data_IF_064904925930
#
_entry.id   IF_064904925930
#
_cell.length_a   1.000
_cell.length_b   1.000
_cell.length_c   1.000
_cell.angle_alpha   90.00
_cell.angle_beta   90.00
_cell.angle_gamma   90.00
#
_symmetry.space_group_name_H-M   'P 1'
#
loop_
_entity.id
_entity.type
_entity.pdbx_description
1 polymer ?
#
# COMPACT_ATOMS: atom_id res chain seq x y z
N UNK A 1 -21.80 7.92 4.06
CA UNK A 1 -20.26 8.14 2.29
C UNK A 1 -20.79 9.30 1.71
N UNK A 2 -19.44 10.15 2.97
CA UNK A 2 -19.10 11.37 2.52
C UNK A 2 -18.22 11.68 1.22
N UNK A 3 -18.06 12.55 0.66
CA UNK A 3 -16.94 12.86 -0.68
C UNK A 3 -15.73 13.28 0.32
N UNK A 4 -14.94 12.57 0.45
CA UNK A 4 -13.66 13.41 1.22
C UNK A 4 -13.07 14.83 0.11
N UNK A 5 -13.71 15.99 0.73
CA UNK A 5 -13.22 17.13 -0.01
C UNK A 5 -11.56 16.90 0.19
N UNK A 6 -11.12 17.06 -1.00
CA UNK A 6 -10.33 18.36 -1.37
C UNK A 6 -9.23 18.99 -0.91
N UNK A 7 -8.89 18.31 0.20
CA UNK A 7 -7.63 19.09 1.55
C UNK A 7 -6.12 18.99 0.31
N UNK A 8 -6.15 18.22 -0.25
CA UNK A 8 -4.74 18.39 -0.87
C UNK A 8 -4.33 19.26 -1.97
N UNK A 9 -5.15 19.81 -2.03
CA UNK A 9 -4.70 21.30 -3.42
C UNK A 9 -4.72 22.40 -2.61
N UNK A 10 -4.33 23.36 -1.55
CA UNK A 10 -4.09 24.21 -0.93
C UNK A 10 -2.74 24.88 -1.75
N UNK A 11 -2.67 25.80 -2.57
CA UNK A 11 -1.74 26.53 -3.24
C UNK A 11 -0.85 26.84 -1.94
N UNK A 12 0.68 26.84 -1.84
CA UNK A 12 1.51 27.24 -0.65
C UNK A 12 0.91 28.94 -0.26
N UNK A 13 1.05 29.07 0.89
CA UNK A 13 0.26 30.04 0.84
C UNK A 13 0.65 31.71 0.82
N UNK A 14 2.27 31.21 0.17
CA UNK A 14 3.29 32.50 -0.13
C UNK A 14 2.98 33.53 -1.03
N UNK A 15 1.88 33.58 -2.11
CA UNK A 15 1.54 34.03 -3.24
C UNK A 15 -0.17 34.43 -3.26
N UNK A 16 -0.79 34.28 -2.05
CA UNK A 16 -2.48 34.11 -2.18
C UNK A 16 -2.46 35.75 -1.80
N UNK A 17 -2.13 36.20 -0.75
CA UNK A 17 -2.48 37.87 -0.63
C UNK A 17 -2.16 38.74 -2.01
N UNK A 18 -0.81 38.00 -3.40
CA UNK A 18 -0.82 38.84 -4.15
C UNK A 18 -1.35 38.18 -5.29
N UNK A 19 -1.82 37.24 -5.25
CA UNK A 19 -2.56 36.47 -6.69
C UNK A 19 -4.14 37.09 -6.49
N UNK A 20 -5.03 37.45 -5.26
CA UNK A 20 -6.06 38.00 -4.93
C UNK A 20 -5.81 39.73 -5.24
N UNK A 21 -4.68 40.17 -4.98
CA UNK A 21 -4.88 41.74 -5.10
C UNK A 21 -4.78 41.62 -6.83
N UNK A 22 -4.01 40.97 -7.39
CA UNK A 22 -3.87 41.44 -8.79
C UNK A 22 -4.91 41.98 -9.73
N UNK A 23 -6.07 41.27 -9.62
CA UNK A 23 -7.25 41.52 -10.30
C UNK A 23 -7.81 42.74 -10.03
N UNK A 24 -7.43 43.75 -8.78
CA UNK A 24 -7.81 45.21 -8.38
C UNK A 24 -6.94 45.94 -9.10
N UNK A 25 -5.78 45.55 -9.49
CA UNK A 25 -4.86 46.96 -10.28
C UNK A 25 -5.16 46.70 -11.82
N UNK A 26 -4.71 48.14 -12.74
CA UNK A 26 -4.59 47.68 -13.82
C UNK A 26 -3.81 46.95 -15.02
N UNK A 27 -4.04 46.37 -15.84
CA UNK A 27 -3.15 45.32 -16.73
C UNK A 27 -1.50 45.98 -16.46
N UNK A 28 -1.43 47.16 -17.04
CA UNK A 28 -0.11 47.96 -16.81
C UNK A 28 0.65 47.66 -16.01
N UNK A 29 0.19 47.67 -14.81
CA UNK A 29 1.04 47.48 -13.47
C UNK A 29 0.93 46.11 -13.40
N UNK A 30 -0.16 45.40 -13.35
CA UNK A 30 -0.01 43.80 -13.52
C UNK A 30 0.65 43.37 -14.40
N UNK A 31 1.06 43.65 -15.64
CA UNK A 31 2.21 43.59 -16.82
C UNK A 31 3.73 43.82 -15.79
N UNK A 32 3.74 44.94 -15.57
CA UNK A 32 5.20 45.18 -14.87
C UNK A 32 5.48 44.18 -13.68
N UNK A 33 4.84 43.97 -13.06
CA UNK A 33 4.96 42.93 -11.89
C UNK A 33 5.15 41.71 -12.57
N UNK A 34 4.69 40.86 -13.24
CA UNK A 34 4.70 39.77 -14.23
C UNK A 34 5.45 39.44 -14.61
N UNK A 35 6.47 40.88 -15.15
CA UNK A 35 7.96 40.68 -15.87
C UNK A 35 9.17 40.80 -15.12
N UNK A 36 9.16 41.26 -13.57
CA UNK A 36 9.53 40.84 -12.91
C UNK A 36 10.01 39.53 -12.35
N UNK A 37 9.11 38.52 -12.42
CA UNK A 37 8.68 37.12 -11.98
C UNK A 37 9.52 36.19 -12.80
N UNK A 38 9.92 35.38 -12.22
CA UNK A 38 10.44 34.02 -13.21
C UNK A 38 9.56 33.13 -13.49
N UNK A 39 9.64 32.60 -15.39
CA UNK A 39 8.63 31.52 -15.43
C UNK A 39 7.99 30.72 -14.74
N UNK A 40 8.70 30.11 -13.58
CA UNK A 40 8.42 29.02 -12.91
C UNK A 40 7.35 30.26 -12.08
N UNK A 41 7.46 31.14 -11.34
CA UNK A 41 6.82 31.82 -10.22
C UNK A 41 5.02 32.23 -11.18
N UNK A 42 5.77 32.70 -12.13
CA UNK A 42 4.37 32.90 -13.08
C UNK A 42 3.44 31.37 -13.33
N UNK A 43 4.06 30.70 -13.74
CA UNK A 43 3.12 29.23 -13.43
C UNK A 43 2.47 28.97 -12.25
N UNK A 44 3.44 29.03 -11.11
CA UNK A 44 3.12 28.73 -9.94
C UNK A 44 1.35 29.67 -9.33
N UNK A 45 2.11 31.25 -9.68
CA UNK A 45 0.57 31.93 -9.54
C UNK A 45 -0.96 31.53 -10.59
N UNK A 46 -0.25 31.79 -11.56
CA UNK A 46 -1.38 31.25 -12.60
C UNK A 46 -2.05 29.76 -12.24
N UNK A 47 -1.46 28.81 -12.01
CA UNK A 47 -1.83 27.38 -11.73
C UNK A 47 -2.20 27.34 -10.21
N UNK A 48 -1.70 27.77 -9.46
CA UNK A 48 -2.21 27.82 -7.87
C UNK A 48 -3.77 28.61 -7.31
N UNK A 49 -3.91 29.87 -8.17
CA UNK A 49 -5.24 30.49 -8.02
C UNK A 49 -6.06 30.37 -8.95
N UNK A 50 -5.54 29.72 -10.32
CA UNK A 50 -6.46 30.09 -11.52
C UNK A 50 -7.33 31.08 -11.84
N UNK A 51 -6.88 32.02 -11.67
CA UNK A 51 -7.78 34.02 -12.14
C UNK A 51 -7.80 33.90 -13.29
N UNK A 52 -8.47 33.80 -14.03
CA UNK A 52 -8.62 34.41 -15.11
C UNK A 52 -7.97 35.64 -16.05
N UNK A 53 -8.49 36.78 -14.92
CA UNK A 53 -7.33 37.98 -15.41
C UNK A 53 -6.02 37.66 -15.81
N UNK A 54 -5.36 37.16 -14.46
CA UNK A 54 -4.20 36.80 -14.49
C UNK A 54 -3.78 36.31 -15.99
N UNK A 55 -4.10 35.19 -16.52
CA UNK A 55 -3.86 34.59 -17.26
C UNK A 55 -4.12 35.49 -18.89
N UNK A 56 -4.97 36.02 -18.53
CA UNK A 56 -5.17 36.94 -20.12
C UNK A 56 -4.15 38.14 -19.78
N UNK A 57 -3.44 38.88 -18.90
CA UNK A 57 -2.51 39.76 -18.40
C UNK A 57 -0.61 38.80 -18.65
N UNK A 58 -0.92 37.45 -18.40
CA UNK A 58 0.66 36.68 -19.00
C UNK A 58 0.03 36.25 -20.32
N UNK A 59 -1.03 36.32 -21.24
CA UNK A 59 -0.66 36.34 -23.22
C UNK A 59 -1.15 37.28 -23.56
N UNK A 60 -1.68 38.39 -23.12
CA UNK A 60 -1.10 39.96 -23.29
C UNK A 60 0.03 40.66 -22.90
N UNK A 61 0.75 39.96 -22.51
CA UNK A 61 2.13 41.49 -21.90
C UNK A 61 3.28 41.11 -23.24
N UNK A 62 4.22 42.16 -23.79
CA UNK A 62 5.03 41.94 -24.72
C UNK A 62 6.11 40.87 -24.65
N UNK A 63 6.50 40.36 -23.40
CA UNK A 63 7.49 39.25 -23.61
C UNK A 63 6.82 38.06 -23.43
N UNK A 64 6.28 37.89 -22.41
CA UNK A 64 5.32 36.86 -22.06
C UNK A 64 4.49 35.74 -23.22
N UNK A 65 4.11 36.87 -24.15
CA UNK A 65 3.05 36.25 -25.04
C UNK A 65 4.14 35.60 -26.12
N UNK A 66 5.01 35.58 -26.22
CA UNK A 66 6.13 35.28 -27.25
C UNK A 66 6.55 33.83 -26.42
N UNK A 67 6.29 33.41 -25.12
CA UNK A 67 6.65 32.40 -24.31
C UNK A 67 5.19 31.20 -24.24
N UNK A 68 3.95 32.51 -23.79
CA UNK A 68 2.88 31.72 -23.61
C UNK A 68 1.79 32.17 -24.61
N UNK A 69 1.45 31.19 -25.28
CA UNK A 69 0.79 31.23 -26.92
C UNK A 69 -0.91 30.51 -25.99
N UNK A 70 -2.20 31.71 -26.04
CA UNK A 70 -3.31 31.64 -25.53
C UNK A 70 -3.82 29.93 -25.97
N UNK A 71 -3.47 29.52 -27.20
CA UNK A 71 -3.89 28.37 -27.58
C UNK A 71 -3.28 27.10 -26.95
N UNK A 72 -1.82 27.21 -26.38
CA UNK A 72 -1.10 26.09 -25.29
C UNK A 72 -1.12 26.45 -24.17
N UNK A 73 -1.58 27.65 -23.55
CA UNK A 73 -1.39 27.77 -22.59
C UNK A 73 -1.80 27.12 -21.55
N UNK A 74 -3.21 26.53 -21.86
CA UNK A 74 -3.82 25.32 -21.13
C UNK A 74 -3.37 24.20 -20.77
N UNK A 75 -2.66 24.01 -21.78
CA UNK A 75 -1.77 22.04 -21.82
C UNK A 75 -0.73 22.63 -20.72
N UNK A 76 -0.25 23.69 -21.08
CA UNK A 76 1.10 24.10 -19.82
C UNK A 76 0.79 23.87 -18.57
N UNK A 77 -0.52 25.02 -18.46
CA UNK A 77 -1.18 24.75 -17.21
C UNK A 77 -1.33 22.90 -16.35
N UNK A 78 -1.53 22.63 -17.59
CA UNK A 78 -2.30 21.24 -16.84
C UNK A 78 -1.27 20.33 -16.49
N UNK A 79 -0.05 20.28 -17.41
CA UNK A 79 1.42 20.11 -17.11
C UNK A 79 1.84 20.51 -16.06
N UNK A 80 2.22 21.36 -15.74
CA UNK A 80 2.52 22.08 -14.53
C UNK A 80 1.80 21.76 -13.32
N UNK A 81 0.44 21.45 -13.26
CA UNK A 81 -0.24 21.27 -12.40
C UNK A 81 -0.17 19.48 -11.48
N UNK A 82 0.29 18.59 -12.77
CA UNK A 82 0.57 17.68 -12.79
C UNK A 82 2.28 17.35 -12.03
N UNK A 83 3.04 18.27 -12.67
CA UNK A 83 3.85 18.50 -12.22
C UNK A 83 4.30 18.88 -10.41
N UNK A 84 3.46 19.92 -10.30
CA UNK A 84 3.28 20.16 -8.80
C UNK A 84 2.78 19.26 -8.26
N UNK A 85 1.84 18.88 -8.43
CA UNK A 85 1.25 17.83 -7.79
C UNK A 85 2.46 16.07 -7.42
N UNK A 86 2.90 15.70 -8.17
CA UNK A 86 3.96 14.54 -8.18
C UNK A 86 4.91 15.44 -7.16
N UNK A 87 5.47 16.58 -7.60
CA UNK A 87 6.68 16.76 -6.26
C UNK A 87 5.85 17.32 -4.91
N UNK A 88 4.95 17.69 -5.01
CA UNK A 88 4.35 17.93 -3.22
C UNK A 88 3.84 16.06 -2.66
N UNK A 89 4.30 15.26 -3.27
CA UNK A 89 4.01 13.87 -2.75
C UNK A 89 5.71 13.76 -2.36
N UNK A 90 6.47 14.19 -2.56
CA UNK A 90 7.80 13.99 -2.04
C UNK A 90 8.13 15.30 -1.12
N UNK A 91 7.83 14.62 0.21
CA UNK A 91 8.51 15.45 1.25
C UNK A 91 9.68 15.86 1.30
N UNK A 92 10.47 15.70 0.70
CA UNK A 92 12.48 16.28 1.08
C UNK A 92 12.19 17.58 0.15
N UNK A 93 11.28 17.50 -0.56
CA UNK A 93 11.50 18.84 -1.78
C UNK A 93 10.28 18.76 -2.70
N UNK A 94 9.36 19.55 -1.88
CA UNK A 94 7.76 19.31 -2.34
C UNK A 94 7.44 20.54 -3.60
N UNK A 95 8.73 21.46 -3.43
CA UNK A 95 8.80 22.93 -4.67
C UNK A 95 9.04 22.26 -6.18
N UNK A 96 8.42 22.79 -6.86
CA UNK A 96 8.50 22.55 -8.59
C UNK A 96 10.28 23.20 -8.47
N UNK A 97 11.48 22.73 -9.20
CA UNK A 97 12.62 22.56 -9.40
C UNK A 97 13.14 22.45 -10.96
N UNK A 98 12.57 23.57 -11.52
CA UNK A 98 12.91 23.61 -13.58
C UNK A 98 13.67 24.47 -13.58
N UNK A 99 15.20 24.37 -13.21
CA UNK A 99 16.14 25.14 -13.75
C UNK A 99 15.99 26.23 -14.74
N UNK A 100 15.82 25.71 -15.74
CA UNK A 100 15.60 26.89 -17.22
C UNK A 100 14.03 27.80 -17.16
N UNK A 101 13.06 27.44 -15.61
CA UNK A 101 12.12 28.21 -16.16
C UNK A 101 12.49 29.48 -14.76
N UNK A 102 13.45 29.31 -14.27
CA UNK A 102 13.85 30.09 -12.77
C UNK A 102 14.24 31.96 -13.27
N UNK A 103 14.21 31.66 -14.43
CA UNK A 103 14.45 33.19 -15.26
C UNK A 103 13.58 33.71 -15.28
N UNK A 104 13.43 35.36 -15.75
CA UNK A 104 12.79 36.51 -16.17
C UNK A 104 12.60 36.33 -17.74
N UNK A 105 11.14 36.39 -17.64
CA UNK A 105 10.91 36.51 -19.15
C UNK A 105 11.96 37.14 -19.94
N UNK A 106 12.67 38.31 -19.99
CA UNK A 106 13.42 39.41 -21.05
C UNK A 106 14.53 37.79 -20.80
N UNK A 107 15.44 37.74 -19.77
CA UNK A 107 16.56 36.66 -19.95
C UNK A 107 16.22 34.87 -20.46
N UNK A 108 15.07 34.58 -20.31
CA UNK A 108 14.32 33.33 -20.92
C UNK A 108 14.45 33.65 -22.35
N UNK A 109 14.06 34.96 -23.06
CA UNK A 109 13.87 34.80 -24.23
C UNK A 109 15.23 34.84 -25.06
N UNK A 110 16.25 35.62 -24.39
CA UNK A 110 17.29 35.19 -25.10
C UNK A 110 18.29 34.56 -24.79
N UNK A 111 18.07 33.49 -23.87
CA UNK A 111 18.86 32.19 -24.06
C UNK A 111 18.05 31.27 -25.01
N UNK A 112 16.93 31.25 -25.31
CA UNK A 112 15.90 30.14 -25.91
C UNK A 112 15.09 30.65 -27.06
N UNK A 113 16.01 31.60 -27.83
CA UNK A 113 15.38 32.13 -28.91
C UNK A 113 14.54 31.64 -30.21
N UNK A 114 15.10 30.12 -30.47
CA UNK A 114 15.14 29.57 -31.55
C UNK A 114 13.63 28.43 -31.01
N UNK A 115 13.36 28.50 -29.51
CA UNK A 115 12.89 27.11 -29.09
C UNK A 115 11.61 27.62 -28.47
N UNK A 116 11.37 28.90 -28.12
CA UNK A 116 10.57 29.35 -27.17
C UNK A 116 9.22 29.21 -27.26
N UNK A 117 8.37 28.34 -28.40
CA UNK A 117 7.19 27.89 -28.44
C UNK A 117 7.28 26.54 -27.58
N UNK A 118 8.12 25.88 -27.53
CA UNK A 118 7.73 24.89 -26.92
C UNK A 118 9.07 24.28 -25.72
N UNK A 119 9.94 25.16 -25.32
CA UNK A 119 10.91 24.81 -24.60
C UNK A 119 10.24 24.85 -23.20
N UNK A 120 9.38 25.82 -22.67
CA UNK A 120 8.29 25.93 -21.60
C UNK A 120 7.44 23.99 -21.13
N UNK A 121 6.58 23.64 -22.25
CA UNK A 121 5.88 22.18 -22.25
C UNK A 121 7.58 21.32 -22.14
N UNK A 122 8.17 21.24 -23.06
CA UNK A 122 8.95 20.39 -23.30
C UNK A 122 9.98 20.16 -21.87
N UNK A 123 10.35 21.53 -21.29
CA UNK A 123 10.86 21.31 -19.93
C UNK A 123 10.24 21.25 -18.26
N UNK A 124 9.03 21.30 -18.72
CA UNK A 124 8.00 20.79 -17.57
C UNK A 124 7.52 19.08 -17.83
N UNK A 125 7.20 18.69 -18.70
CA UNK A 125 7.42 17.25 -19.19
C UNK A 125 8.35 16.73 -18.96
N UNK A 126 9.76 16.95 -19.36
CA UNK A 126 10.95 16.71 -19.12
C UNK A 126 11.03 16.26 -17.08
N UNK A 127 10.78 17.20 -16.63
CA UNK A 127 10.75 17.21 -15.22
C UNK A 127 9.88 16.54 -14.50
N UNK A 128 8.71 16.32 -15.19
CA UNK A 128 7.57 15.35 -14.89
C UNK A 128 7.94 13.99 -15.12
N UNK A 129 8.76 13.72 -16.04
CA UNK A 129 8.79 12.23 -16.55
C UNK A 129 10.51 12.02 -15.48
N UNK A 130 11.05 13.10 -15.10
CA UNK A 130 12.19 12.35 -14.35
C UNK A 130 11.46 12.16 -12.74
N UNK A 131 10.32 12.73 -12.19
CA UNK A 131 10.02 12.16 -11.36
C UNK A 131 8.72 10.80 -11.00
N UNK A 132 8.27 11.19 -12.19
CA UNK A 132 7.63 9.93 -12.51
C UNK A 132 8.52 8.64 -12.74
N UNK A 133 9.23 8.67 -12.98
CA UNK A 133 10.47 7.22 -13.70
C UNK A 133 11.05 6.87 -12.02
N UNK A 134 10.75 7.28 -10.73
CA UNK A 134 10.81 7.26 -9.62
C UNK A 134 9.98 5.64 -9.56
N UNK A 135 8.91 5.72 -9.97
CA UNK A 135 7.83 4.64 -9.93
C UNK A 135 8.38 3.35 -10.60
N UNK A 136 9.49 3.34 -11.40
CA UNK A 136 10.12 2.32 -12.15
C UNK A 136 9.97 0.68 -11.22
N UNK A 137 10.51 1.06 -10.09
CA UNK A 137 10.69 -0.25 -9.28
C UNK A 137 8.99 -0.54 -9.13
N UNK A 138 8.27 0.40 -8.92
CA UNK A 138 7.10 -0.58 -8.31
C UNK A 138 6.34 -0.71 -9.37
N UNK A 139 5.74 -0.62 -10.52
CA UNK A 139 5.43 -0.70 -11.71
C UNK A 139 4.48 -1.78 -12.32
N UNK A 140 5.74 -3.03 -11.95
CA UNK A 140 4.84 -4.18 -11.82
C UNK A 140 3.49 -4.43 -10.71
N UNK A 141 3.96 -3.98 -9.36
CA UNK A 141 2.79 -4.05 -8.57
C UNK A 141 1.69 -2.74 -8.74
N UNK A 142 1.76 -1.63 -9.20
CA UNK A 142 1.14 -0.96 -9.22
C UNK A 142 -0.21 -1.17 -10.76
N UNK A 143 0.05 -1.44 -11.31
CA UNK A 143 -0.26 -1.58 -12.84
C UNK A 143 -1.16 -2.96 -12.18
N UNK A 144 -1.32 -3.69 -11.03
CA UNK A 144 -2.38 -4.88 -10.69
C UNK A 144 -3.34 -3.93 -9.93
N UNK A 145 -3.53 -2.48 -9.74
CA UNK A 145 -4.15 -2.03 -8.84
C UNK A 145 -4.63 -0.63 -9.70
N UNK A 146 -4.71 -0.84 -11.04
CA UNK A 146 -5.11 0.07 -11.95
C UNK A 146 -5.61 -0.34 -13.20
N UNK A 147 -6.63 0.35 -13.84
CA UNK A 147 -7.15 -0.54 -14.61
C UNK A 147 -6.86 0.18 -16.37
N UNK A 148 -5.95 1.14 -16.44
CA UNK A 148 -5.33 2.20 -17.31
C UNK A 148 -3.78 1.16 -17.34
N UNK A 149 -3.66 1.11 -18.76
CA UNK A 149 -2.72 0.47 -19.23
C UNK A 149 -1.32 1.59 -18.85
N UNK A 150 -0.49 0.97 -18.12
CA UNK A 150 1.13 2.04 -18.12
C UNK A 150 1.87 1.06 -18.78
N UNK A 151 2.00 1.74 -19.85
CA UNK A 151 3.56 1.25 -20.63
C UNK A 151 4.94 1.13 -19.38
N UNK A 152 5.60 0.55 -20.25
CA UNK A 152 7.32 0.38 -19.80
C UNK A 152 7.67 2.07 -19.60
N UNK A 153 8.77 2.63 -19.11
CA UNK A 153 9.40 4.12 -19.00
C UNK A 153 10.04 4.24 -20.48
N UNK A 154 10.35 3.62 -21.20
CA UNK A 154 11.39 3.81 -22.13
C UNK A 154 9.79 3.89 -23.90
N UNK A 155 8.88 3.63 -23.34
CA UNK A 155 7.96 3.58 -24.26
C UNK A 155 6.39 4.99 -23.57
N UNK A 156 7.39 5.64 -23.10
CA UNK A 156 6.21 7.10 -22.47
C UNK A 156 6.64 7.70 -23.84
N UNK A 157 5.03 8.33 -23.92
CA UNK A 157 5.05 9.49 -24.88
C UNK A 157 4.90 10.54 -24.40
N UNK A 158 5.53 11.75 -25.11
CA UNK A 158 5.69 12.86 -25.11
C UNK A 158 4.22 13.99 -24.92
N UNK A 159 3.24 13.37 -24.67
CA UNK A 159 2.15 14.43 -25.60
C UNK A 159 1.43 14.76 -23.63
N UNK A 160 0.88 15.77 -23.28
CA UNK A 160 1.07 16.30 -22.34
C UNK A 160 -0.47 15.25 -21.11
N UNK A 161 -1.12 15.31 -22.15
CA UNK A 161 -2.25 14.76 -21.71
C UNK A 161 -2.02 13.19 -21.68
N UNK A 162 -1.30 12.62 -22.10
CA UNK A 162 -0.69 11.33 -22.20
C UNK A 162 -0.10 11.02 -20.80
N UNK A 163 0.73 11.71 -20.21
CA UNK A 163 1.68 11.62 -19.15
C UNK A 163 0.60 12.16 -17.75
N UNK A 164 -0.06 13.15 -17.91
CA UNK A 164 -0.98 13.20 -16.81
C UNK A 164 -2.11 12.06 -16.95
N UNK A 165 -2.59 11.63 -17.70
CA UNK A 165 -3.46 10.22 -17.34
C UNK A 165 -2.78 9.18 -16.57
N UNK A 166 -1.38 9.18 -16.93
CA UNK A 166 -0.18 7.83 -16.45
C UNK A 166 0.06 8.53 -15.09
N UNK A 167 -0.19 9.77 -14.39
CA UNK A 167 0.17 10.29 -13.24
C UNK A 167 -1.20 9.66 -12.90
N UNK A 168 -2.12 10.13 -12.99
CA UNK A 168 -3.24 9.55 -12.56
C UNK A 168 -3.57 8.04 -11.97
N UNK A 169 -3.73 7.35 -13.18
CA UNK A 169 -3.41 5.95 -13.17
C UNK A 169 -2.37 5.84 -12.07
N UNK A 170 -0.98 6.24 -11.77
CA UNK A 170 0.04 5.85 -10.73
C UNK A 170 0.02 5.99 -9.00
N UNK A 171 -0.96 7.29 -9.44
CA UNK A 171 -1.24 7.95 -8.04
C UNK A 171 -2.90 6.84 -6.83
N UNK A 172 -4.05 6.98 -8.03
CA UNK A 172 -4.67 6.14 -8.21
C UNK A 172 -4.37 4.64 -7.81
N UNK A 173 -3.85 4.27 -8.23
CA UNK A 173 -3.14 2.57 -8.25
C UNK A 173 -2.37 2.62 -6.92
N UNK A 174 -1.67 3.62 -5.98
CA UNK A 174 -0.45 3.75 -4.95
C UNK A 174 -2.09 3.44 -3.68
N UNK A 175 -2.93 4.82 -4.18
CA UNK A 175 -3.66 5.09 -3.11
C UNK A 175 -4.57 3.77 -2.93
N UNK A 176 -4.81 2.75 -3.87
CA UNK A 176 -5.78 1.21 -3.52
C UNK A 176 -4.77 0.72 -3.01
N UNK A 177 -3.28 0.72 -3.35
CA UNK A 177 -2.84 -0.59 -2.58
C UNK A 177 -2.49 -0.07 -1.57
N UNK A 178 -1.90 0.89 -1.25
CA UNK A 178 -1.94 2.09 0.65
C UNK A 178 -3.45 1.73 1.20
N UNK A 179 -4.19 1.76 0.60
CA UNK A 179 -5.99 1.53 1.21
C UNK A 179 -6.12 0.09 1.32
N UNK A 180 -5.57 -0.60 1.03
CA UNK A 180 -5.78 -2.22 1.09
C UNK A 180 -4.87 -2.67 2.26
N UNK A 181 -3.84 -2.38 2.28
CA UNK A 181 -2.67 -2.49 3.52
C UNK A 181 -2.94 -1.78 4.59
N UNK A 182 -3.25 -1.03 4.61
CA UNK A 182 -4.13 0.28 5.51
C UNK A 182 -4.88 -0.87 6.72
N UNK A 183 -5.87 -1.29 5.86
CA UNK A 183 -7.21 -2.03 6.12
C UNK A 183 -6.80 -3.11 6.78
N UNK A 184 -5.12 -3.98 6.31
CA UNK A 184 -4.50 -5.25 6.76
C UNK A 184 -4.20 -4.67 8.00
N UNK A 185 -3.64 -3.97 8.28
CA UNK A 185 -2.65 -3.56 9.29
C UNK A 185 -3.96 -3.21 10.64
N UNK A 186 -5.17 -2.82 10.23
CA UNK A 186 -6.00 -2.43 11.28
C UNK A 186 -7.10 -3.75 11.31
N UNK A 187 -6.85 -4.58 10.37
CA UNK A 187 -7.68 -5.90 10.65
C UNK A 187 -6.66 -6.63 11.94
N UNK A 188 -5.44 -6.81 11.38
CA UNK A 188 -4.43 -7.67 11.84
C UNK A 188 -4.25 -7.02 13.35
N UNK A 189 -4.34 -5.23 13.53
CA UNK A 189 -4.05 -5.15 15.11
C UNK A 189 -5.33 -5.49 15.96
N UNK A 190 -6.69 -5.36 15.37
CA UNK A 190 -7.87 -5.92 15.70
C UNK A 190 -7.93 -7.31 16.43
N UNK A 191 -7.54 -8.00 15.81
CA UNK A 191 -7.28 -9.78 16.15
C UNK A 191 -6.21 -9.43 17.02
N UNK A 192 -5.23 -8.72 17.16
CA UNK A 192 -4.57 -8.61 18.48
C UNK A 192 -5.28 -8.15 19.58
N UNK A 193 -6.14 -7.59 19.63
CA UNK A 193 -7.31 -7.16 20.68
C UNK A 193 -7.81 -8.34 21.35
N UNK A 194 -8.74 -8.90 20.22
CA UNK A 194 -9.62 -9.86 20.42
C UNK A 194 -9.03 -11.15 20.52
N UNK A 195 -8.02 -11.29 20.09
CA UNK A 195 -7.59 -12.55 20.71
C UNK A 195 -6.02 -12.32 21.47
N UNK A 196 -6.13 -11.81 22.60
CA UNK A 196 -4.97 -11.78 23.38
C UNK A 196 -3.75 -12.72 24.17
N UNK A 197 -3.05 -13.30 24.10
CA UNK A 197 -2.31 -14.11 24.02
C UNK A 197 -2.15 -15.31 22.96
N UNK A 198 -2.88 -15.46 22.10
CA UNK A 198 -2.68 -16.43 20.99
C UNK A 198 -2.23 -15.89 20.08
N UNK A 199 -1.39 -14.79 19.54
CA UNK A 199 -1.05 -14.26 18.35
C UNK A 199 0.36 -14.04 18.76
N UNK A 200 1.63 -14.08 17.66
CA UNK A 200 2.54 -13.47 17.95
C UNK A 200 3.12 -12.77 16.53
N UNK A 201 4.05 -12.52 16.51
CA UNK A 201 4.63 -11.71 14.90
C UNK A 201 5.65 -13.05 14.37
N UNK A 202 5.81 -13.25 13.60
CA UNK A 202 5.99 -13.99 12.92
C UNK A 202 8.00 -14.56 13.04
N UNK A 203 8.43 -13.26 13.35
CA UNK A 203 9.65 -13.04 13.66
C UNK A 203 9.96 -13.81 15.34
N UNK A 204 8.82 -13.64 15.58
CA UNK A 204 9.20 -13.87 17.22
C UNK A 204 9.12 -15.48 17.63
N UNK A 205 10.39 -16.31 17.94
CA UNK A 205 10.90 -17.86 17.95
C UNK A 205 10.08 -18.14 19.42
N UNK A 206 9.72 -16.95 20.41
CA UNK A 206 9.36 -17.44 21.76
C UNK A 206 7.36 -17.84 21.41
N UNK A 207 7.49 -18.97 22.34
CA UNK A 207 6.36 -19.52 22.24
C UNK A 207 4.92 -18.97 23.87
N UNK A 208 6.58 -17.83 24.69
CA UNK A 208 5.60 -17.40 26.13
C UNK A 208 5.00 -16.79 25.30
N UNK A 209 4.10 -16.17 26.44
CA UNK A 209 2.73 -15.31 26.25
C UNK A 209 3.57 -13.57 26.19
N UNK A 210 3.16 -13.01 24.85
CA UNK A 210 4.05 -11.65 24.89
C UNK A 210 3.41 -10.79 26.32
N UNK A 211 4.60 -10.18 26.64
CA UNK A 211 4.03 -9.32 27.81
C UNK A 211 3.58 -8.21 27.71
N UNK A 212 3.59 -7.72 26.16
CA UNK A 212 3.76 -6.61 25.61
C UNK A 212 2.81 -6.36 24.10
N UNK A 213 1.59 -7.36 24.35
CA UNK A 213 0.46 -7.11 23.50
C UNK A 213 0.34 -5.95 22.50
N UNK A 214 0.31 -4.97 23.57
CA UNK A 214 -0.52 -2.86 23.32
C UNK A 214 0.75 -2.52 21.82
N UNK A 215 2.50 -3.06 22.53
CA UNK A 215 3.25 -2.48 21.38
C UNK A 215 3.09 -3.26 20.34
N UNK A 216 2.51 -4.50 19.94
CA UNK A 216 2.52 -5.15 18.48
C UNK A 216 1.13 -4.09 18.08
N UNK A 217 -0.21 -3.45 18.54
CA UNK A 217 -1.31 -2.91 18.19
C UNK A 217 -0.78 -1.61 18.01
N UNK A 218 0.11 -1.13 18.98
CA UNK A 218 0.58 -0.05 18.30
C UNK A 218 0.86 0.42 17.29
N UNK A 219 2.00 -0.66 16.61
CA UNK A 219 3.02 -0.81 15.91
C UNK A 219 2.05 -0.70 14.18
N UNK A 220 1.34 -1.86 14.40
CA UNK A 220 0.38 -1.69 13.31
C UNK A 220 -0.60 -0.49 12.67
N UNK A 221 -1.00 -0.42 14.08
CA UNK A 221 -2.01 1.62 13.93
C UNK A 221 -1.46 2.34 13.28
N UNK A 222 0.29 2.73 14.34
CA UNK A 222 0.62 4.00 13.48
C UNK A 222 1.10 3.53 11.79
N UNK A 223 1.70 2.29 11.91
CA UNK A 223 2.18 1.63 10.57
C UNK A 223 1.02 1.85 9.31
N UNK A 224 -0.08 1.41 9.79
CA UNK A 224 -1.34 2.12 9.05
C UNK A 224 -1.78 3.45 8.87
N UNK A 225 -1.11 4.23 9.72
CA UNK A 225 -1.82 6.07 9.70
C UNK A 225 -0.31 6.49 8.64
N UNK A 226 0.96 5.84 9.01
CA UNK A 226 1.85 6.20 7.27
C UNK A 226 1.60 5.40 6.73
N UNK A 227 0.69 4.40 6.02
CA UNK A 227 0.65 3.80 4.93
C UNK A 227 -0.17 4.63 4.00
N UNK A 228 -1.52 5.43 4.80
CA UNK A 228 -2.39 6.60 4.29
C UNK A 228 -1.42 7.42 3.13
N UNK A 229 -0.26 7.73 3.44
CA UNK A 229 0.21 8.68 2.82
C UNK A 229 0.96 8.71 1.86
N UNK A 230 1.32 9.16 0.49
CA UNK A 230 1.67 8.83 -0.99
C UNK A 230 2.92 8.44 -0.20
N UNK A 231 4.21 7.53 -0.66
CA UNK A 231 5.39 7.15 0.12
C UNK A 231 6.46 6.31 -1.19
N UNK A 232 5.75 5.86 -2.13
CA UNK A 232 6.62 5.33 -2.72
C UNK A 232 7.73 6.38 -3.63
N UNK A 233 6.98 7.04 -4.40
CA UNK A 233 8.44 8.48 -5.09
C UNK A 233 9.29 8.70 -3.94
N UNK A 234 9.04 9.05 -2.32
CA UNK A 234 9.78 8.91 -1.61
C UNK A 234 11.04 8.03 -1.56
N UNK A 235 10.96 7.71 -1.28
CA UNK A 235 12.14 6.15 -1.72
C UNK A 235 11.75 5.22 -0.47
N UNK A 236 10.69 5.66 0.27
CA UNK A 236 10.84 5.29 1.82
C UNK A 236 9.37 4.06 1.55
N UNK A 237 10.25 3.21 1.64
CA UNK A 237 9.06 1.75 1.88
C UNK A 237 8.55 1.69 3.20
N UNK A 238 7.23 2.51 3.19
CA UNK A 238 6.45 2.15 4.62
C UNK A 238 5.90 0.55 5.03
N UNK A 239 6.01 -0.03 6.25
CA UNK A 239 5.22 -1.33 6.09
C UNK A 239 6.49 -2.23 5.72
N UNK A 240 7.41 -2.11 4.90
CA UNK A 240 7.84 -3.27 4.57
C UNK A 240 8.48 -4.27 5.05
N UNK A 241 8.78 -4.10 6.31
CA UNK A 241 9.16 -5.13 7.84
C UNK A 241 7.62 -6.19 7.74
N UNK A 242 6.84 -5.42 7.76
CA UNK A 242 5.07 -6.41 7.74
C UNK A 242 4.99 -6.74 6.46
N UNK A 243 5.31 -6.27 4.94
CA UNK A 243 4.41 -6.96 4.13
C UNK A 243 5.50 -7.28 3.29
N UNK A 244 7.20 -7.40 3.79
CA UNK A 244 8.31 -8.17 3.13
C UNK A 244 8.10 -9.88 2.95
N UNK A 245 7.65 -10.54 3.99
CA UNK A 245 7.13 -12.09 4.08
C UNK A 245 6.24 -12.00 3.42
N UNK A 246 6.02 -13.61 2.52
CA UNK A 246 5.05 -14.13 1.48
C UNK A 246 4.30 -14.18 2.74
N UNK A 247 4.72 -14.81 3.93
CA UNK A 247 3.62 -15.43 5.24
C UNK A 247 2.98 -13.86 5.71
N UNK A 248 1.98 -13.87 6.24
CA UNK A 248 1.10 -12.99 7.31
C UNK A 248 1.89 -12.87 8.22
N UNK A 249 1.86 -11.71 8.81
CA UNK A 249 2.93 -10.68 9.74
C UNK A 249 2.88 -11.52 11.43
N UNK A 250 1.33 -12.14 11.20
CA UNK A 250 0.92 -12.16 12.56
C UNK A 250 0.76 -14.36 12.28
N UNK A 251 1.12 -14.97 13.03
CA UNK A 251 0.33 -16.39 13.05
C UNK A 251 0.13 -16.45 14.57
N UNK A 252 -0.49 -17.91 14.48
CA UNK A 252 -0.95 -18.33 15.73
C UNK A 252 0.36 -18.66 16.47
N UNK A 253 0.61 -18.99 17.92
CA UNK A 253 1.41 -19.90 18.82
C UNK A 253 1.10 -20.95 18.63
N UNK A 254 2.38 -21.93 18.46
CA UNK A 254 2.43 -23.22 17.97
C UNK A 254 2.06 -23.59 19.27
N UNK A 255 1.31 -23.44 20.56
CA UNK A 255 0.75 -23.83 21.54
C UNK A 255 -0.52 -23.76 21.44
N UNK A 256 -1.21 -22.62 20.56
CA UNK A 256 -2.40 -22.55 20.17
C UNK A 256 -2.81 -23.36 18.88
N UNK A 257 -1.63 -23.77 18.51
CA UNK A 257 -2.25 -25.13 17.33
C UNK A 257 -2.06 -26.58 18.00
N UNK A 258 -1.23 -26.77 18.79
CA UNK A 258 -0.94 -27.83 19.30
C UNK A 258 -2.60 -28.12 20.42
N UNK A 259 -2.87 -27.18 20.87
CA UNK A 259 -4.68 -27.37 21.51
C UNK A 259 -5.66 -27.47 20.95
N UNK A 260 -5.63 -26.84 19.31
CA UNK A 260 -6.50 -26.92 18.18
C UNK A 260 -6.15 -28.30 17.91
N UNK A 261 -5.19 -28.95 17.81
CA UNK A 261 -5.26 -30.17 16.60
C UNK A 261 -5.67 -31.40 18.07
N UNK A 262 -5.11 -31.34 19.45
CA UNK A 262 -5.96 -31.91 20.17
C UNK A 262 -7.46 -31.67 20.63
N UNK A 263 -7.76 -31.07 21.06
CA UNK A 263 -9.14 -30.73 20.61
C UNK A 263 -9.83 -31.85 19.53
N UNK A 264 -9.47 -31.17 17.73
CA UNK A 264 -10.02 -31.99 16.96
C UNK A 264 -9.84 -33.27 16.50
N UNK A 265 -8.87 -33.51 17.09
CA UNK A 265 -8.22 -35.26 17.68
C UNK A 265 -9.62 -36.15 18.61
N UNK A 266 -9.67 -34.96 19.65
CA UNK A 266 -10.70 -35.83 20.20
C UNK A 266 -12.25 -35.78 20.09
N UNK A 267 -12.68 -34.79 18.95
CA UNK A 267 -13.66 -34.17 18.89
C UNK A 267 -13.13 -34.22 17.25
N UNK A 268 -13.41 -35.54 16.62
CA UNK A 268 -13.14 -34.86 15.02
C UNK A 268 -14.32 -34.08 14.52
N UNK A 269 -14.05 -33.41 13.44
CA UNK A 269 -14.93 -32.66 12.38
C UNK A 269 -15.80 -33.95 11.53
N UNK A 270 -17.16 -33.32 11.32
CA UNK A 270 -18.35 -33.99 10.52
C UNK A 270 -17.30 -33.89 9.13
N UNK A 271 -16.18 -33.01 8.61
CA UNK A 271 -15.50 -33.19 7.05
C UNK A 271 -14.93 -34.09 7.23
N UNK A 272 -13.88 -34.65 8.58
CA UNK A 272 -12.60 -35.57 8.26
C UNK A 272 -13.49 -37.12 7.84
N UNK A 273 -12.94 -37.51 6.86
CA UNK A 273 -13.28 -38.95 6.14
C UNK A 273 -12.50 -39.34 7.78
N UNK A 274 -13.30 -40.24 8.67
CA UNK A 274 -12.92 -40.91 9.80
C UNK A 274 -13.18 -42.61 9.22
N UNK A 275 -12.20 -43.25 9.14
CA UNK A 275 -12.25 -45.01 9.17
C UNK A 275 -13.33 -45.87 10.16
N UNK A 276 -12.98 -45.31 11.16
CA UNK A 276 -14.28 -45.94 12.02
C UNK A 276 -15.24 -44.95 12.45
N UNK A 277 -16.53 -45.29 12.65
CA UNK A 277 -17.67 -44.53 13.22
C UNK A 277 -17.70 -43.77 14.28
N UNK A 278 -16.72 -42.48 14.71
CA UNK A 278 -16.66 -41.69 15.68
C UNK A 278 -17.75 -41.02 15.60
N UNK A 279 -18.61 -40.63 16.58
CA UNK A 279 -19.20 -39.47 17.06
C UNK A 279 -18.83 -38.17 17.01
N UNK A 280 -19.03 -37.90 15.40
CA UNK A 280 -18.42 -36.64 14.58
C UNK A 280 -18.97 -35.39 15.73
N UNK A 281 -18.34 -33.96 15.82
CA UNK A 281 -18.81 -33.17 16.36
C UNK A 281 -18.52 -32.24 15.36
N UNK A 282 -20.21 -31.55 15.29
CA UNK A 282 -20.50 -30.50 14.33
C UNK A 282 -19.59 -29.24 14.33
N UNK A 283 -18.68 -28.90 13.81
CA UNK A 283 -18.24 -27.43 14.11
C UNK A 283 -18.92 -26.39 13.22
N UNK A 284 -18.49 -25.15 13.73
CA UNK A 284 -19.19 -24.21 12.44
C UNK A 284 -18.65 -23.52 11.58
N UNK A 285 -19.30 -23.22 10.75
CA UNK A 285 -18.98 -23.07 9.15
C UNK A 285 -17.16 -22.49 8.69
N UNK A 286 -16.82 -22.21 9.17
CA UNK A 286 -15.50 -21.62 9.69
C UNK A 286 -14.20 -23.32 9.21
N UNK A 287 -14.92 -23.57 10.57
CA UNK A 287 -13.75 -25.38 9.84
C UNK A 287 -13.33 -25.91 8.84
N UNK A 288 -14.26 -25.91 7.95
CA UNK A 288 -13.88 -25.70 6.35
C UNK A 288 -12.28 -25.43 5.55
N UNK A 289 -12.33 -23.63 6.21
CA UNK A 289 -11.63 -22.55 5.44
C UNK A 289 -10.20 -22.72 6.31
N UNK A 290 -10.26 -23.16 7.68
CA UNK A 290 -9.25 -23.61 8.61
C UNK A 290 -8.98 -24.95 8.02
N UNK A 291 -9.35 -25.69 7.85
CA UNK A 291 -8.79 -27.09 7.55
C UNK A 291 -7.85 -27.28 6.34
N UNK A 292 -8.76 -26.76 5.25
CA UNK A 292 -7.91 -26.28 4.06
C UNK A 292 -7.23 -25.55 4.08
N UNK A 293 -7.04 -24.34 4.55
CA UNK A 293 -5.95 -23.35 4.99
C UNK A 293 -4.78 -24.41 5.58
N UNK A 294 -4.53 -25.22 6.50
CA UNK A 294 -3.74 -25.90 7.14
C UNK A 294 -2.23 -26.10 6.30
N UNK A 295 -2.47 -26.66 5.23
CA UNK A 295 -1.02 -27.22 4.01
C UNK A 295 -0.41 -26.14 4.00
N UNK A 296 -1.14 -24.93 3.46
CA UNK A 296 -0.79 -24.16 2.39
C UNK A 296 -0.84 -22.72 2.19
N UNK A 297 0.12 -21.59 2.23
CA UNK A 297 -0.36 -20.23 2.56
C UNK A 297 -0.85 -19.67 1.13
N UNK A 298 -2.12 -19.00 1.15
CA UNK A 298 -2.69 -18.65 -0.29
C UNK A 298 -1.88 -17.55 -0.73
N UNK A 299 -1.56 -17.77 -2.06
CA UNK A 299 -0.43 -16.95 -3.01
C UNK A 299 -1.00 -15.25 -3.22
N UNK A 300 -0.31 -14.23 -3.31
CA UNK A 300 -0.85 -13.66 -2.94
C UNK A 300 -1.17 -12.88 -4.75
N UNK A 301 -2.09 -12.15 -4.80
CA UNK A 301 -2.56 -11.49 -6.37
C UNK A 301 -2.08 -11.34 -6.85
N UNK A 302 -0.34 -12.00 -7.02
CA UNK A 302 0.72 -11.25 -7.91
C UNK A 302 0.57 -12.02 -8.99
N UNK A 303 0.94 -11.32 -10.26
CA UNK A 303 1.04 -11.97 -12.06
C UNK A 303 2.49 -13.09 -11.35
N UNK A 304 3.15 -12.77 -11.11
CA UNK A 304 4.80 -13.55 -10.36
C UNK A 304 4.10 -14.81 -9.56
N UNK A 305 3.35 -14.58 -8.71
CA UNK A 305 2.67 -15.24 -7.84
C UNK A 305 2.36 -16.93 -8.48
N UNK A 306 2.01 -16.30 -9.43
CA UNK A 306 0.78 -17.82 -10.51
C UNK A 306 2.23 -17.90 -11.33
N UNK A 307 2.84 -17.53 -11.88
CA UNK A 307 4.13 -17.61 -12.92
C UNK A 307 5.13 -18.65 -12.00
N UNK A 308 5.45 -18.51 -10.63
CA UNK A 308 6.07 -19.08 -9.73
C UNK A 308 5.00 -20.04 -9.03
N UNK A 309 4.03 -20.28 -8.93
CA UNK A 309 3.17 -21.39 -8.73
C UNK A 309 2.95 -22.36 -9.99
N UNK A 310 3.50 -22.10 -11.10
CA UNK A 310 3.50 -23.10 -12.37
C UNK A 310 4.92 -23.74 -11.99
N UNK A 311 5.66 -22.57 -11.73
CA UNK A 311 7.78 -23.26 -11.97
C UNK A 311 8.08 -23.95 -10.48
N UNK A 312 7.77 -23.42 -9.33
CA UNK A 312 8.05 -23.57 -8.29
C UNK A 312 7.10 -25.22 -7.65
N UNK A 313 7.81 -26.25 -7.62
CA UNK A 313 7.13 -27.52 -7.59
C UNK A 313 6.26 -27.67 -5.68
N UNK A 314 7.49 -26.70 -5.06
CA UNK A 314 6.87 -26.77 -3.87
C UNK A 314 5.95 -25.28 -3.48
N UNK A 315 5.04 -25.37 -3.02
CA UNK A 315 4.13 -24.23 -2.52
C UNK A 315 4.15 -24.18 -0.95
N UNK A 316 4.49 -22.90 -0.48
CA UNK A 316 4.97 -22.26 1.06
C UNK A 316 4.34 -22.69 1.70
N UNK A 317 4.60 -23.33 3.13
CA UNK A 317 4.05 -24.55 3.77
C UNK A 317 3.59 -23.61 5.11
N UNK A 318 1.74 -24.16 5.17
CA UNK A 318 1.46 -22.83 6.61
C UNK A 318 2.05 -24.03 7.90
N UNK A 319 1.93 -24.96 8.16
CA UNK A 319 2.21 -26.02 9.60
C UNK A 319 3.26 -27.10 8.77
N UNK A 320 3.68 -27.52 9.59
CA UNK A 320 4.19 -28.50 9.35
C UNK A 320 4.15 -29.41 10.92
N UNK A 321 4.71 -31.33 10.62
CA UNK A 321 4.18 -32.05 11.55
C UNK A 321 2.72 -31.88 11.94
N UNK A 322 1.99 -31.57 11.18
CA UNK A 322 0.59 -32.25 11.31
C UNK A 322 -0.36 -32.92 10.36
N UNK A 323 -1.30 -33.48 11.15
CA UNK A 323 -1.74 -34.49 10.18
C UNK A 323 -2.54 -33.80 8.95
N UNK A 324 -2.91 -32.40 8.75
CA UNK A 324 -3.31 -31.37 7.77
C UNK A 324 -1.96 -31.34 6.95
N UNK A 325 -0.88 -30.69 6.98
CA UNK A 325 0.53 -30.33 6.72
C UNK A 325 0.08 -30.85 5.20
N UNK A 326 1.39 -30.61 4.18
CA UNK A 326 1.51 -30.70 2.79
C UNK A 326 2.16 -31.85 3.08
N UNK A 327 2.60 -32.77 1.92
CA UNK A 327 3.24 -33.97 1.68
C UNK A 327 4.39 -33.72 2.15
N UNK A 328 5.16 -34.75 2.57
CA UNK A 328 6.49 -34.77 3.33
C UNK A 328 6.58 -33.76 4.17
N UNK A 329 5.78 -33.34 5.17
CA UNK A 329 5.73 -32.34 6.23
C UNK A 329 4.52 -32.75 6.97
N UNK A 330 3.67 -34.00 6.81
CA UNK A 330 3.05 -34.44 7.63
C UNK A 330 4.16 -35.38 9.45
N UNK A 331 3.32 -35.53 10.22
CA UNK A 331 4.15 -36.00 11.09
C UNK A 331 4.59 -37.20 11.10
N UNK A 332 5.82 -36.89 11.17
CA UNK A 332 7.14 -38.33 11.28
C UNK A 332 7.39 -38.30 12.41
N UNK A 333 7.34 -39.10 12.79
CA UNK A 333 7.79 -39.69 14.91
C UNK A 333 7.49 -38.53 15.80
N UNK A 334 8.45 -37.77 16.64
CA UNK A 334 8.13 -37.64 17.84
C UNK A 334 8.29 -35.72 17.61
N UNK A 335 8.07 -35.04 16.97
CA UNK A 335 8.25 -33.58 16.46
C UNK A 335 6.68 -33.04 16.69
N UNK A 336 6.63 -32.08 17.07
CA UNK A 336 5.61 -31.47 17.83
C UNK A 336 4.95 -30.68 16.79
N UNK A 337 3.76 -30.15 16.27
CA UNK A 337 2.72 -29.60 15.35
C UNK A 337 3.72 -28.14 15.64
N UNK A 338 3.97 -27.78 14.48
CA UNK A 338 4.02 -25.87 14.83
C UNK A 338 4.06 -25.36 13.37
N UNK A 339 3.78 -23.79 13.43
CA UNK A 339 3.51 -22.92 12.15
C UNK A 339 5.32 -23.08 11.73
N UNK A 340 5.03 -23.32 10.08
CA UNK A 340 6.28 -23.48 9.19
C UNK A 340 6.74 -21.40 9.64
N UNK A 341 8.42 -21.54 10.22
CA UNK A 341 9.21 -20.19 10.31
C UNK A 341 9.53 -19.79 9.23
N UNK A 342 10.03 -18.35 9.34
CA UNK A 342 10.99 -17.98 8.18
C UNK A 342 12.08 -18.45 7.54
N UNK A 343 12.49 -19.53 8.10
CA UNK A 343 13.76 -19.99 8.20
C UNK A 343 14.35 -20.53 6.76
N UNK A 344 13.40 -20.88 5.37
CA UNK A 344 13.91 -21.32 4.52
C UNK A 344 13.45 -20.11 2.72
N UNK A 345 13.47 -18.61 3.24
CA UNK A 345 13.31 -18.34 1.98
C UNK A 345 14.75 -17.22 1.98
N UNK A 346 14.80 -17.46 0.78
CA UNK A 346 16.23 -16.81 0.59
C UNK A 346 16.24 -14.78 0.34
N UNK A 347 17.13 -14.28 0.60
CA UNK A 347 16.95 -13.11 1.11
C UNK A 347 16.90 -12.43 -0.19
N UNK A 348 17.27 -12.80 -1.36
CA UNK A 348 17.25 -12.55 -2.67
C UNK A 348 16.02 -12.17 -3.45
N UNK A 349 14.74 -11.58 -2.06
CA UNK A 349 13.19 -11.39 -3.01
C UNK A 349 13.87 -9.98 -3.75
N UNK A 350 13.06 -9.82 -4.98
CA UNK A 350 13.19 -8.71 -5.34
C UNK A 350 12.12 -7.45 -4.33
N UNK A 351 13.10 -6.37 -4.22
CA UNK A 351 12.40 -5.69 -3.17
C UNK A 351 10.75 -5.23 -4.02
N UNK A 352 10.30 -5.30 -4.58
CA UNK A 352 8.45 -5.37 -5.31
C UNK A 352 8.07 -6.47 -4.64
N UNK A 353 8.12 -7.38 -4.44
CA UNK A 353 6.96 -8.37 -3.99
C UNK A 353 6.99 -8.01 -2.69
N UNK A 354 7.82 -7.68 -1.70
CA UNK A 354 7.80 -7.17 -0.59
C UNK A 354 6.96 -6.10 -0.17
N UNK A 355 6.35 -5.78 -1.09
CA UNK A 355 5.13 -4.44 -1.49
C UNK A 355 3.96 -4.76 -1.59
N UNK A 356 3.80 -6.12 -1.93
CA UNK A 356 2.33 -6.70 -2.28
C UNK A 356 1.65 -6.57 -0.87
N UNK A 357 0.34 -6.27 -0.54
CA UNK A 357 -0.39 -6.73 0.30
C UNK A 357 -0.59 -8.57 0.60
N UNK A 358 -0.72 -8.87 2.13
CA UNK A 358 -1.07 -10.22 2.41
C UNK A 358 -2.61 -10.61 1.32
N UNK A 359 -2.50 -12.39 0.73
CA UNK A 359 -3.80 -12.65 -0.01
C UNK A 359 -5.00 -12.13 1.20
N UNK A 360 -5.81 -11.73 1.12
CA UNK A 360 -7.58 -11.65 1.97
C UNK A 360 -7.66 -13.27 2.79
N UNK A 361 -7.46 -14.07 1.45
CA UNK A 361 -7.61 -15.82 2.20
C UNK A 361 -6.98 -15.82 3.29
N UNK A 362 -5.60 -15.11 3.74
CA UNK A 362 -4.82 -15.16 4.47
C UNK A 362 -5.43 -14.94 6.02
N UNK A 363 -5.84 -13.63 5.83
CA UNK A 363 -6.64 -12.86 6.91
C UNK A 363 -7.87 -13.51 7.32
N UNK A 364 -8.72 -13.60 6.26
CA UNK A 364 -10.02 -14.69 6.37
C UNK A 364 -9.22 -15.76 7.55
N UNK A 365 -8.95 -16.87 7.11
CA UNK A 365 -8.19 -18.34 7.58
C UNK A 365 -8.16 -17.68 8.99
N UNK A 366 -6.96 -16.65 9.11
CA UNK A 366 -6.74 -16.27 10.82
C UNK A 366 -7.63 -16.31 11.39
N UNK A 367 -8.44 -15.76 10.98
CA UNK A 367 -9.76 -15.11 11.82
C UNK A 367 -10.65 -16.49 12.19
N UNK A 368 -10.81 -16.94 10.82
CA UNK A 368 -11.52 -18.16 11.42
C UNK A 368 -11.03 -19.30 12.11
N UNK A 369 -9.60 -19.75 12.06
CA UNK A 369 -8.85 -20.41 13.14
C UNK A 369 -8.75 -19.72 14.34
N UNK A 370 -9.11 -18.62 14.56
CA UNK A 370 -9.12 -17.53 15.94
C UNK A 370 -10.41 -17.57 16.51
N UNK A 371 -11.45 -17.63 15.76
CA UNK A 371 -12.85 -17.61 15.84
C UNK A 371 -13.14 -19.37 16.76
N UNK A 372 -12.84 -20.68 15.51
CA UNK A 372 -12.65 -21.84 15.79
C UNK A 372 -12.18 -21.97 17.27
N UNK A 373 -10.92 -21.79 17.63
CA UNK A 373 -10.28 -21.30 19.01
C UNK A 373 -11.04 -20.97 20.02
N UNK A 374 -12.07 -19.99 19.88
CA UNK A 374 -12.93 -19.51 20.71
C UNK A 374 -14.10 -20.15 20.89
N UNK A 375 -14.27 -21.07 19.98
CA UNK A 375 -15.78 -21.78 20.48
C UNK A 375 -15.15 -23.28 20.95
N UNK A 376 -14.15 -23.85 20.79
CA UNK A 376 -13.37 -24.52 21.44
C UNK A 376 -13.54 -24.19 22.91
N UNK A 377 -12.98 -23.37 22.88
CA UNK A 377 -13.10 -22.65 24.52
C UNK A 377 -13.80 -22.48 25.48
N UNK A 378 -15.34 -22.57 24.70
CA UNK A 378 -16.86 -22.82 24.72
C UNK A 378 -17.45 -23.74 25.01
N UNK A 379 -17.06 -24.69 24.47
CA UNK A 379 -17.24 -26.37 24.11
C UNK A 379 -17.45 -26.88 25.69
N UNK A 380 -18.77 -27.79 25.66
CA UNK A 380 -18.66 -27.69 26.93
C UNK A 380 -18.46 -29.76 27.32
N UNK A 381 -18.24 -30.44 26.21
CA UNK A 381 -17.85 -31.81 26.63
C UNK A 381 -16.69 -31.56 26.91
N UNK A 382 -16.42 -33.40 27.65
CA UNK A 382 -15.96 -33.69 28.64
C UNK A 382 -14.47 -34.01 28.35
N UNK A 383 -13.28 -33.22 28.36
CA UNK A 383 -12.03 -33.02 28.06
C UNK A 383 -11.45 -34.08 28.95
N UNK A 384 -11.73 -34.70 30.40
CA UNK A 384 -11.34 -35.73 31.31
C UNK A 384 -12.41 -35.87 32.38
N UNK A 385 -12.46 -36.83 32.95
CA UNK A 385 -13.48 -36.97 34.29
C UNK A 385 -13.37 -35.51 35.21
N UNK A 386 -14.29 -34.99 35.26
CA UNK A 386 -14.57 -33.71 36.05
C UNK A 386 -13.38 -32.36 35.02
N UNK A 387 -13.56 -32.25 34.06
CA UNK A 387 -12.70 -30.99 33.21
C UNK A 387 -13.42 -31.10 31.71
N UNK A 388 -14.32 -29.92 31.59
CA UNK A 388 -14.88 -29.49 30.14
C UNK A 388 -13.54 -29.33 29.04
N UNK A 389 -13.92 -29.09 27.81
CA UNK A 389 -12.69 -28.50 26.86
C UNK A 389 -12.71 -27.41 26.57
N UNK A 390 -13.59 -26.80 27.32
CA UNK A 390 -13.45 -25.18 27.51
C UNK A 390 -12.85 -24.68 28.66
N UNK A 391 -12.81 -25.16 30.14
CA UNK A 391 -12.04 -25.41 30.87
C UNK A 391 -10.29 -25.62 30.67
N UNK A 392 -10.38 -26.68 29.73
CA UNK A 392 -8.80 -27.04 29.26
C UNK A 392 -8.20 -25.92 28.55
N UNK A 393 -9.23 -25.57 27.76
CA UNK A 393 -8.45 -24.31 26.85
C UNK A 393 -8.27 -22.68 27.86
N UNK A 394 -9.37 -23.00 28.78
CA UNK A 394 -8.78 -21.43 29.64
C UNK A 394 -7.73 -21.32 30.76
N UNK A 395 -7.44 -22.98 31.06
CA UNK A 395 -6.50 -23.06 31.64
C UNK A 395 -5.12 -22.49 30.76
N UNK A 396 -5.05 -22.52 29.58
CA UNK A 396 -3.34 -22.04 28.73
C UNK A 396 -3.92 -20.56 28.62
N UNK A 397 -5.31 -19.97 28.46
CA UNK A 397 -5.31 -18.57 27.70
C UNK A 397 -6.56 -18.14 28.59
N UNK A 398 -6.64 -17.88 29.84
CA UNK A 398 -7.43 -17.07 30.90
C UNK A 398 -8.53 -16.33 30.46
N UNK A 399 -8.06 -15.31 29.63
CA UNK A 399 -8.85 -14.49 28.60
C UNK A 399 -10.06 -14.40 28.18
N UNK A 400 -9.82 -16.02 27.75
CA UNK A 400 -10.90 -16.53 26.63
C UNK A 400 -11.97 -17.24 27.37
#
# INVERSE_FOLDING_TARGET
MEPSSSAHNRPPPRYASIALQLPKLPPEVVHGILGDLSIQKLLQISCGFDVPYIDQCICSHFLLRAIFQASTFKDIKTSFNAYQRIRAMNPQDPHPNLSPLKFDAARFCELNKDWLKTIVNDTILAGLFVEMKKYKPYLEVLRLYTSYPIPEPRLWSPTSQEVVRMLEALDEAEVKLNGIKTQQLRNMAKLVQEYPGMLRTRDNRSQEPIRNEKHIVDTLLVTAKMMEQRHLISGKLRGAAIFSSPFLFLCPSDRVLWLFLKTLQKYPSDLEEVDEPRNCHSYPKGMEVVLRGFSYIYPRQSPFDRERLLLEKDPEYRTIYTKYGAPGHKQHGHHQPKFAGLTLVPLERKAHDSMLPAAEKEIEWLTAFLEMCQHMARMEEQWKKGQTVGERWRSYYPSM
#
